data_IF_526457864312
#
_entry.id   IF_526457864312
#
_cell.length_a   1.000
_cell.length_b   1.000
_cell.length_c   1.000
_cell.angle_alpha   90.00
_cell.angle_beta   90.00
_cell.angle_gamma   90.00
#
_symmetry.space_group_name_H-M   'P 1'
#
loop_
_entity.id
_entity.type
_entity.pdbx_description
1 polymer ?
#
# COMPACT_ATOMS: atom_id res chain seq x y z
N UNK A 1 -46.02 -1.37 62.69
CA UNK A 1 -45.58 -0.50 61.77
C UNK A 1 -44.01 -0.40 60.67
N UNK A 2 -44.62 -1.01 59.66
CA UNK A 2 -43.13 -0.77 58.94
C UNK A 2 -42.82 0.00 58.04
N UNK A 3 -42.24 0.65 58.19
CA UNK A 3 -41.85 1.90 57.30
C UNK A 3 -40.62 1.88 56.10
N UNK A 4 -41.62 1.27 55.05
CA UNK A 4 -40.56 1.23 53.80
C UNK A 4 -39.68 2.32 53.35
N UNK A 5 -38.64 2.86 53.82
CA UNK A 5 -37.25 3.21 53.11
C UNK A 5 -37.47 3.25 51.44
N UNK A 6 -37.40 3.80 50.24
CA UNK A 6 -37.24 3.84 49.40
C UNK A 6 -35.93 4.58 49.24
N UNK A 7 -35.01 3.74 48.42
CA UNK A 7 -33.98 3.92 47.88
C UNK A 7 -33.99 4.35 46.98
N UNK A 8 -33.72 5.72 46.26
CA UNK A 8 -33.72 5.77 45.49
C UNK A 8 -31.64 6.28 44.62
N UNK A 9 -31.98 5.24 43.38
CA UNK A 9 -30.09 4.81 43.21
C UNK A 9 -30.79 6.35 41.80
N UNK A 10 -29.94 7.76 42.07
CA UNK A 10 -29.13 8.55 40.93
C UNK A 10 -28.54 7.57 40.28
N UNK A 11 -28.52 6.99 39.02
CA UNK A 11 -27.40 6.81 38.04
C UNK A 11 -27.22 7.95 37.24
N UNK A 12 -26.07 8.64 37.97
CA UNK A 12 -24.60 9.68 37.02
C UNK A 12 -24.39 9.01 35.97
N UNK A 13 -24.99 9.48 34.43
CA UNK A 13 -24.68 9.20 33.36
C UNK A 13 -23.42 9.95 33.00
N UNK A 14 -22.21 9.81 32.88
CA UNK A 14 -21.11 10.21 32.42
C UNK A 14 -21.25 11.06 30.55
N UNK A 15 -20.50 12.03 30.85
CA UNK A 15 -20.58 12.27 29.41
C UNK A 15 -19.24 11.31 28.70
N UNK A 16 -19.72 11.15 27.60
CA UNK A 16 -18.54 10.34 26.80
C UNK A 16 -18.36 11.88 26.04
N UNK A 17 -17.29 11.95 26.26
CA UNK A 17 -16.14 12.80 25.10
C UNK A 17 -15.41 12.32 24.33
N UNK A 18 -15.80 12.50 23.25
CA UNK A 18 -15.69 12.27 21.74
C UNK A 18 -14.34 12.99 21.34
N UNK A 19 -13.28 12.13 21.33
CA UNK A 19 -11.90 12.82 20.99
C UNK A 19 -11.71 12.75 19.73
N UNK A 20 -11.37 14.16 19.18
CA UNK A 20 -11.51 14.22 17.88
C UNK A 20 -10.10 15.68 17.87
N UNK A 21 -9.30 14.96 16.88
CA UNK A 21 -8.09 16.68 16.33
C UNK A 21 -8.98 17.42 15.91
N UNK A 22 -8.96 18.71 16.47
CA UNK A 22 -9.50 19.84 16.21
C UNK A 22 -8.78 20.99 15.16
N UNK A 23 -9.26 20.90 13.62
CA UNK A 23 -7.71 22.09 12.70
C UNK A 23 -8.84 23.15 12.36
N UNK A 24 -7.82 24.05 12.73
CA UNK A 24 -8.79 25.59 12.66
C UNK A 24 -7.60 25.42 11.28
N UNK A 25 -8.86 26.40 9.87
CA UNK A 25 -8.27 26.41 8.77
C UNK A 25 -7.55 28.22 9.01
N UNK A 26 -6.34 28.62 9.03
CA UNK A 26 -5.92 30.32 8.95
C UNK A 26 -6.13 31.16 7.70
N UNK A 27 -6.68 30.31 6.64
CA UNK A 27 -7.44 31.36 5.71
C UNK A 27 -8.65 31.51 6.26
N UNK A 28 -9.97 30.62 6.67
CA UNK A 28 -11.59 31.31 6.65
C UNK A 28 -11.70 31.19 7.73
N UNK A 29 -10.89 30.28 8.94
CA UNK A 29 -11.24 30.31 10.31
C UNK A 29 -12.27 28.74 10.62
N UNK A 30 -12.75 28.06 9.40
CA UNK A 30 -13.14 27.12 9.58
C UNK A 30 -12.60 26.08 10.50
N UNK A 31 -13.20 25.51 11.06
CA UNK A 31 -13.40 24.23 12.09
C UNK A 31 -13.26 22.90 11.60
N UNK A 32 -12.49 22.23 11.26
CA UNK A 32 -13.21 20.61 10.78
C UNK A 32 -12.72 19.85 12.17
N UNK A 33 -13.34 18.73 12.55
CA UNK A 33 -13.21 17.76 13.81
C UNK A 33 -12.75 16.41 12.97
N UNK A 34 -11.33 16.13 12.57
CA UNK A 34 -11.20 15.05 12.48
C UNK A 34 -11.15 13.46 13.18
N UNK A 35 -12.12 13.06 13.29
CA UNK A 35 -12.23 11.86 14.07
C UNK A 35 -10.88 10.92 14.21
N UNK A 36 -10.65 10.70 15.04
CA UNK A 36 -9.28 9.95 15.42
C UNK A 36 -9.82 8.91 14.96
N UNK A 37 -8.99 8.16 13.58
CA UNK A 37 -9.28 7.39 13.01
C UNK A 37 -8.19 6.04 13.60
N UNK A 38 -8.26 5.49 14.44
CA UNK A 38 -7.34 4.36 14.48
C UNK A 38 -6.88 3.25 13.77
N UNK A 39 -6.00 3.54 13.38
CA UNK A 39 -5.03 2.89 11.90
C UNK A 39 -5.33 1.94 11.98
N UNK A 40 -5.92 0.97 11.73
CA UNK A 40 -5.90 -0.72 11.74
C UNK A 40 -4.21 -1.11 11.16
N UNK A 41 -3.49 -1.46 12.20
CA UNK A 41 -2.46 -2.09 11.86
C UNK A 41 -2.40 -3.46 11.32
N UNK A 42 -2.30 -2.87 9.87
CA UNK A 42 -2.30 -3.76 8.76
C UNK A 42 -1.03 -4.76 8.74
N UNK A 43 -0.93 -6.22 9.07
CA UNK A 43 -0.02 -7.03 8.87
C UNK A 43 0.27 -7.50 7.92
N UNK A 44 1.28 -7.48 7.02
CA UNK A 44 1.92 -7.76 6.15
C UNK A 44 2.61 -9.12 5.82
N UNK A 45 2.68 -10.17 5.37
CA UNK A 45 3.20 -11.09 4.81
C UNK A 45 4.17 -11.03 3.76
N UNK A 46 5.48 -11.66 3.34
CA UNK A 46 6.46 -11.81 2.39
C UNK A 46 6.27 -12.96 1.67
N UNK A 47 5.73 -12.75 0.55
CA UNK A 47 5.57 -13.70 -0.62
C UNK A 47 6.60 -14.38 -0.61
N UNK A 48 6.71 -15.25 -1.54
CA UNK A 48 7.97 -16.01 -2.19
C UNK A 48 8.76 -14.82 -3.65
N UNK A 49 8.05 -14.66 -3.76
CA UNK A 49 8.11 -13.64 -5.29
C UNK A 49 7.04 -12.94 -5.80
N UNK A 50 7.16 -12.18 -7.17
CA UNK A 50 6.02 -11.36 -7.49
C UNK A 50 5.66 -12.11 -8.84
N UNK A 51 4.60 -11.61 -9.64
CA UNK A 51 4.10 -11.89 -10.84
C UNK A 51 3.83 -10.17 -11.25
N UNK A 52 4.67 -9.96 -12.27
CA UNK A 52 4.55 -8.58 -12.64
C UNK A 52 4.28 -8.47 -14.16
N UNK A 53 3.92 -7.19 -14.82
CA UNK A 53 3.80 -7.11 -16.17
C UNK A 53 4.71 -6.13 -16.80
N UNK A 54 5.30 -6.46 -17.91
CA UNK A 54 6.31 -5.39 -18.30
C UNK A 54 5.39 -4.86 -19.87
N UNK A 55 5.66 -3.43 -20.42
CA UNK A 55 4.97 -3.11 -21.86
C UNK A 55 5.73 -2.34 -22.55
N UNK A 56 6.17 -3.02 -23.99
CA UNK A 56 6.69 -2.16 -25.09
C UNK A 56 5.89 -1.09 -25.26
N UNK A 57 6.07 -0.07 -24.95
CA UNK A 57 5.18 1.16 -25.49
C UNK A 57 5.19 1.37 -27.05
N UNK A 58 6.85 1.32 -27.75
CA UNK A 58 6.31 1.25 -28.86
C UNK A 58 5.59 -0.03 -29.57
N UNK A 59 6.05 -1.01 -29.46
CA UNK A 59 5.46 -2.50 -30.02
C UNK A 59 3.61 -2.81 -29.43
N UNK A 60 3.27 -2.17 -28.54
CA UNK A 60 2.27 -2.53 -27.53
C UNK A 60 2.36 -3.93 -26.89
N UNK A 61 3.53 -4.73 -26.95
CA UNK A 61 3.75 -6.02 -26.31
C UNK A 61 3.55 -6.01 -24.95
N UNK A 62 3.32 -7.02 -24.35
CA UNK A 62 2.82 -7.07 -22.80
C UNK A 62 3.50 -8.32 -22.87
N UNK A 63 4.21 -8.42 -21.40
CA UNK A 63 5.10 -9.71 -20.88
C UNK A 63 4.64 -9.70 -19.61
N UNK A 64 4.40 -10.96 -19.46
CA UNK A 64 4.22 -11.43 -18.55
C UNK A 64 5.88 -12.26 -17.26
N UNK A 65 5.98 -11.51 -16.62
CA UNK A 65 7.37 -11.97 -15.63
C UNK A 65 6.94 -12.47 -14.31
N UNK A 66 7.54 -13.50 -14.10
CA UNK A 66 7.71 -14.30 -12.20
C UNK A 66 8.83 -14.49 -12.12
N UNK A 67 9.17 -13.02 -11.09
CA UNK A 67 10.24 -13.14 -10.28
C UNK A 67 10.02 -13.76 -8.86
N UNK A 68 11.15 -14.78 -8.49
CA UNK A 68 11.51 -15.03 -6.92
C UNK A 68 12.38 -13.78 -6.26
N UNK A 69 11.76 -13.85 -4.77
CA UNK A 69 12.71 -12.50 -4.65
C UNK A 69 14.44 -12.68 -4.50
N UNK A 70 14.85 -11.13 -5.05
CA UNK A 70 16.10 -11.54 -5.36
C UNK A 70 16.42 -11.92 -6.43
N UNK A 71 15.64 -12.66 -7.48
CA UNK A 71 15.85 -12.30 -8.97
C UNK A 71 15.51 -11.37 -10.12
N UNK A 72 16.14 -11.62 -11.21
CA UNK A 72 16.29 -10.22 -12.35
C UNK A 72 15.54 -10.92 -13.60
N UNK A 73 15.21 -10.39 -14.32
CA UNK A 73 15.20 -10.35 -15.81
C UNK A 73 15.23 -9.54 -16.88
N UNK A 74 15.13 -9.82 -17.59
CA UNK A 74 15.26 -8.79 -18.88
C UNK A 74 13.92 -8.08 -19.50
N UNK A 75 13.68 -7.15 -19.66
CA UNK A 75 12.66 -6.53 -20.30
C UNK A 75 13.14 -5.99 -21.90
N UNK A 76 13.31 -6.22 -23.19
CA UNK A 76 14.67 -5.83 -24.08
C UNK A 76 15.64 -4.91 -23.64
N UNK A 77 15.69 -3.39 -22.94
CA UNK A 77 16.98 -2.91 -22.59
C UNK A 77 17.32 -2.61 -21.57
N UNK A 78 16.27 -3.01 -20.88
CA UNK A 78 15.71 -2.93 -18.83
C UNK A 78 16.27 -4.25 -18.31
N UNK A 79 16.65 -4.46 -17.31
CA UNK A 79 16.75 -5.22 -16.01
C UNK A 79 15.58 -5.10 -15.28
N UNK A 80 15.08 -6.11 -14.71
CA UNK A 80 14.02 -5.50 -14.11
C UNK A 80 14.39 -6.65 -12.67
N UNK A 81 14.34 -6.29 -11.69
CA UNK A 81 14.81 -7.09 -10.02
C UNK A 81 13.89 -6.61 -9.36
N UNK A 82 13.73 -7.85 -9.22
CA UNK A 82 12.90 -8.20 -7.98
C UNK A 82 13.56 -8.38 -6.27
N UNK A 83 12.90 -7.49 -5.31
CA UNK A 83 14.23 -7.50 -4.01
C UNK A 83 12.86 -8.10 -3.18
N UNK A 84 11.68 -8.15 -2.86
CA UNK A 84 11.07 -8.24 -2.58
C UNK A 84 9.12 -8.33 -2.69
N UNK A 85 8.53 -8.88 -2.18
CA UNK A 85 7.32 -8.95 -2.28
C UNK A 85 6.29 -8.99 -0.96
N UNK A 86 5.28 -7.82 -0.19
CA UNK A 86 4.47 -8.34 0.87
C UNK A 86 3.37 -7.94 0.29
N UNK A 87 2.40 -8.51 1.11
CA UNK A 87 0.90 -8.89 0.63
C UNK A 87 0.24 -8.36 2.24
N UNK A 88 -0.81 -8.05 1.92
CA UNK A 88 -1.58 -7.78 3.52
C UNK A 88 -2.34 -9.22 4.19
N UNK A 89 -2.49 -9.91 5.20
CA UNK A 89 -2.87 -11.10 5.71
C UNK A 89 -4.29 -11.32 5.43
N UNK A 90 -5.24 -10.60 4.99
CA UNK A 90 -6.57 -10.81 4.65
C UNK A 90 -6.44 -11.02 3.74
N UNK A 91 -5.39 -9.91 2.88
CA UNK A 91 -6.03 -10.02 1.21
C UNK A 91 -4.55 -10.84 0.09
N UNK A 92 -4.39 -12.23 0.40
CA UNK A 92 -3.17 -13.08 -0.10
C UNK A 92 -2.67 -12.61 -1.51
N UNK A 93 -4.19 -12.37 -2.40
CA UNK A 93 -4.14 -11.93 -3.83
C UNK A 93 -4.62 -11.03 -4.35
N UNK A 94 -4.75 -10.54 -3.73
CA UNK A 94 -5.73 -9.13 -3.71
C UNK A 94 -4.74 -7.74 -4.20
N UNK A 95 -4.12 -8.24 -3.06
CA UNK A 95 -3.35 -6.55 -3.03
C UNK A 95 -1.26 -7.05 -2.89
N UNK A 96 -0.83 -6.23 -3.50
CA UNK A 96 0.96 -6.34 -3.79
C UNK A 96 1.42 -5.30 -3.45
N UNK A 97 2.46 -5.06 -2.73
CA UNK A 97 4.01 -4.15 -2.50
C UNK A 97 5.01 -5.00 -3.21
N UNK A 98 5.52 -4.66 -4.10
CA UNK A 98 6.69 -5.15 -4.70
C UNK A 98 8.05 -4.51 -4.85
N UNK A 99 8.93 -3.93 -4.39
CA UNK A 99 10.07 -4.09 -4.06
C UNK A 99 10.57 -3.57 -5.51
N UNK A 100 10.84 -3.12 -6.36
CA UNK A 100 11.63 -3.41 -7.69
C UNK A 100 13.10 -2.30 -7.83
N UNK A 101 13.97 -2.47 -7.98
CA UNK A 101 15.24 -1.96 -8.94
C UNK A 101 14.78 -2.21 -10.43
N UNK A 102 15.31 -1.25 -11.04
CA UNK A 102 15.07 -1.30 -12.83
C UNK A 102 16.16 -0.46 -13.12
N UNK A 103 17.09 -0.64 -14.20
CA UNK A 103 18.50 -0.57 -14.41
C UNK A 103 18.56 -0.88 -16.17
N UNK A 104 19.51 0.56 -16.67
CA UNK A 104 19.52 0.02 -18.28
C UNK A 104 20.90 -0.07 -18.15
N UNK A 105 21.37 -1.85 -18.15
CA UNK A 105 22.60 -2.07 -17.70
C UNK A 105 23.86 -1.60 -18.98
N UNK A 106 22.83 -1.25 -20.21
CA UNK A 106 24.43 -0.61 -21.25
C UNK A 106 24.70 1.17 -21.22
N UNK A 107 23.74 1.78 -19.99
CA UNK A 107 24.15 2.60 -19.37
C UNK A 107 24.75 3.03 -18.04
N UNK A 108 24.82 1.50 -17.50
CA UNK A 108 25.01 1.54 -16.05
C UNK A 108 24.17 2.91 -14.92
N UNK A 109 23.03 2.85 -16.04
CA UNK A 109 21.93 3.97 -14.69
C UNK A 109 20.71 3.00 -14.67
N UNK A 110 20.57 3.61 -12.95
CA UNK A 110 19.27 3.33 -11.95
C UNK A 110 17.87 4.26 -12.98
N UNK A 111 16.98 3.25 -13.27
CA UNK A 111 15.92 4.32 -14.06
C UNK A 111 15.22 4.07 -12.96
N UNK A 112 14.48 3.15 -12.02
CA UNK A 112 13.78 2.88 -11.01
C UNK A 112 14.02 2.29 -9.82
N UNK A 113 13.74 2.66 -8.60
CA UNK A 113 14.06 2.12 -7.28
C UNK A 113 13.20 2.36 -6.10
N UNK A 114 11.83 1.47 -5.67
CA UNK A 114 11.17 1.65 -4.91
C UNK A 114 9.92 0.66 -5.12
N UNK A 115 8.85 0.75 -4.04
CA UNK A 115 8.08 0.21 -3.70
C UNK A 115 6.74 0.52 -4.87
N UNK A 116 6.33 -0.46 -5.85
CA UNK A 116 5.29 -0.31 -6.59
C UNK A 116 3.69 -1.22 -6.05
N UNK A 117 2.77 -0.74 -6.06
CA UNK A 117 1.68 -1.05 -5.82
C UNK A 117 0.62 -1.39 -6.28
N UNK A 118 0.08 -2.80 -6.12
CA UNK A 118 -0.59 -3.59 -7.42
C UNK A 118 -1.87 -2.91 -7.32
N UNK A 119 -2.87 -2.21 -6.69
CA UNK A 119 -4.24 -1.93 -6.53
C UNK A 119 -4.26 -0.30 -7.56
N UNK A 120 -2.61 0.39 -6.90
CA UNK A 120 -2.08 1.62 -7.38
C UNK A 120 -0.87 1.73 -8.12
N UNK A 121 -1.04 1.68 -9.58
CA UNK A 121 0.37 1.72 -10.47
C UNK A 121 1.18 2.32 -10.36
N UNK A 122 0.13 3.50 -10.29
CA UNK A 122 0.26 5.02 -10.67
C UNK A 122 1.11 6.01 -9.79
N UNK A 123 1.23 5.36 -8.12
CA UNK A 123 2.08 5.70 -6.92
C UNK A 123 3.07 5.92 -7.47
N UNK A 124 3.49 4.91 -7.83
CA UNK A 124 5.23 5.18 -7.72
C UNK A 124 5.51 4.30 -9.49
N UNK A 125 5.45 4.64 -10.20
CA UNK A 125 5.45 4.07 -11.50
C UNK A 125 6.75 4.29 -12.07
N UNK A 126 7.48 3.23 -13.00
CA UNK A 126 8.49 3.53 -14.03
C UNK A 126 8.26 4.51 -14.96
N UNK A 127 8.74 5.85 -14.57
CA UNK A 127 9.35 6.85 -16.03
C UNK A 127 9.81 6.69 -17.07
N UNK A 128 9.81 6.31 -18.24
CA UNK A 128 10.44 5.90 -19.26
C UNK A 128 10.06 5.56 -20.58
N UNK A 129 10.35 6.08 -21.34
CA UNK A 129 9.58 6.70 -22.50
C UNK A 129 9.12 5.54 -23.33
N UNK A 130 10.25 4.33 -23.13
CA UNK A 130 9.75 3.14 -23.83
C UNK A 130 9.16 2.10 -22.99
N UNK A 131 9.19 1.80 -21.74
CA UNK A 131 8.92 0.54 -21.46
C UNK A 131 8.01 0.61 -19.96
N UNK A 132 6.95 0.08 -19.66
CA UNK A 132 6.76 0.11 -18.48
C UNK A 132 6.76 -1.05 -17.32
N UNK A 133 6.76 -0.77 -16.48
CA UNK A 133 6.74 -2.22 -15.45
C UNK A 133 5.99 -1.97 -14.15
N UNK A 134 4.88 -2.92 -13.90
CA UNK A 134 3.98 -2.86 -12.90
C UNK A 134 3.59 -4.33 -12.20
N UNK A 135 3.23 -4.21 -10.75
CA UNK A 135 3.52 -5.73 -10.14
C UNK A 135 2.01 -5.68 -10.30
N UNK A 136 1.68 -7.41 -10.52
CA UNK A 136 0.09 -7.81 -10.32
C UNK A 136 -0.30 -8.53 -9.10
N UNK A 137 0.53 -9.21 -8.64
CA UNK A 137 0.51 -10.16 -7.11
C UNK A 137 1.35 -10.29 -6.68
N UNK A 138 1.96 -10.73 -5.41
CA UNK A 138 2.76 -11.53 -5.23
C UNK A 138 2.88 -13.12 -5.25
N UNK A 139 3.76 -14.08 -5.52
CA UNK A 139 3.38 -15.49 -5.18
C UNK A 139 3.60 -16.19 -3.59
N UNK A 140 2.55 -16.48 -3.43
CA UNK A 140 2.77 -17.32 -2.09
C UNK A 140 3.03 -19.00 -2.45
N UNK A 141 3.18 -19.86 -1.55
CA UNK A 141 3.46 -20.92 -1.18
C UNK A 141 2.46 -22.01 -2.08
#
# INVERSE_FOLDING_TARGET
MIRLAAVFLMALAAPVAAQGTVITSPIDGSTVIIPDVKAEEIKAFNGLGAKLKGLDKLSGQVFDMTLQSGESTALGRIEVSLGECRYPEDNPTGEAYAWLSIRDPRRDAMLFEGWMVASSPALNALDHARYDVWVVRCTTA
#
